data_IF_575899286223
#
_entry.id   IF_575899286223
#
_cell.length_a   1.000
_cell.length_b   1.000
_cell.length_c   1.000
_cell.angle_alpha   90.00
_cell.angle_beta   90.00
_cell.angle_gamma   90.00
#
_symmetry.space_group_name_H-M   'P 1'
#
loop_
_entity.id
_entity.type
_entity.pdbx_description
1 polymer ?
#
# COMPACT_ATOMS: atom_id res chain seq x y z
N UNK A 1 7.24 3.09 11.70
CA UNK A 1 5.86 3.14 11.13
C UNK A 1 5.19 2.88 11.52
N UNK A 2 3.63 3.09 11.43
CA UNK A 2 2.23 3.45 12.18
C UNK A 2 1.84 1.93 11.75
N UNK A 3 1.00 1.06 12.68
CA UNK A 3 0.26 -0.23 12.17
C UNK A 3 -1.09 0.10 11.07
N UNK A 4 -1.13 -0.61 10.30
CA UNK A 4 -2.28 -0.68 8.85
C UNK A 4 -3.86 -0.58 10.23
N UNK A 5 -4.38 0.61 10.33
CA UNK A 5 -5.73 0.82 10.67
C UNK A 5 -6.71 0.14 9.89
N UNK A 6 -7.10 -1.19 10.18
CA UNK A 6 -7.88 -1.92 9.08
C UNK A 6 -9.10 -2.20 9.68
N UNK A 7 -10.63 -1.79 9.35
CA UNK A 7 -11.58 -1.30 9.56
C UNK A 7 -12.42 -2.72 8.60
N UNK A 8 -13.65 -3.17 9.33
CA UNK A 8 -14.77 -4.13 8.53
C UNK A 8 -15.85 -3.01 7.90
N UNK A 9 -16.24 -2.85 7.02
CA UNK A 9 -17.56 -2.31 6.73
C UNK A 9 -18.64 -3.42 5.88
N UNK A 10 -19.70 -3.78 6.92
CA UNK A 10 -20.29 -4.66 6.58
C UNK A 10 -19.49 -6.28 6.20
N UNK A 11 -20.14 -7.46 5.43
CA UNK A 11 -19.27 -8.20 5.43
C UNK A 11 -18.47 -8.64 4.19
N UNK A 12 -18.87 -7.55 3.09
CA UNK A 12 -18.19 -7.82 1.92
C UNK A 12 -17.12 -6.27 1.77
N UNK A 13 -16.84 -5.21 2.59
CA UNK A 13 -15.80 -4.54 2.65
C UNK A 13 -15.07 -4.51 3.55
N UNK A 14 -13.43 -4.18 2.85
CA UNK A 14 -12.35 -3.69 3.90
C UNK A 14 -11.54 -2.29 3.68
N UNK A 15 -12.06 -1.52 5.19
CA UNK A 15 -11.41 0.09 4.80
C UNK A 15 -9.84 -0.21 5.27
N UNK A 16 -9.19 0.61 4.54
CA UNK A 16 -7.83 1.01 5.17
C UNK A 16 -8.34 2.12 5.87
N UNK A 17 -8.10 2.92 6.78
CA UNK A 17 -7.68 3.91 7.26
C UNK A 17 -6.68 4.95 7.42
N UNK A 18 -5.36 4.73 7.65
CA UNK A 18 -4.70 5.26 7.17
C UNK A 18 -3.34 4.95 6.46
N UNK A 19 -4.25 4.46 5.35
CA UNK A 19 -3.39 4.39 3.93
C UNK A 19 -2.51 5.58 3.73
N UNK A 20 -3.12 6.49 3.27
CA UNK A 20 -2.61 7.68 2.99
C UNK A 20 -1.38 8.06 3.97
N UNK A 21 -1.59 8.36 5.01
CA UNK A 21 -0.40 8.27 6.63
C UNK A 21 1.07 7.46 6.30
N UNK A 22 0.28 6.25 5.70
CA UNK A 22 1.49 5.18 5.67
C UNK A 22 2.08 5.37 4.08
N UNK A 23 1.91 5.85 2.94
CA UNK A 23 1.65 6.13 1.78
C UNK A 23 3.12 7.54 2.13
N UNK A 24 2.58 8.55 2.49
CA UNK A 24 3.66 9.48 3.03
C UNK A 24 4.76 9.15 3.78
N UNK A 25 4.54 8.20 5.10
CA UNK A 25 6.14 7.92 5.59
C UNK A 25 7.13 6.65 4.88
N UNK A 26 6.32 6.21 3.49
CA UNK A 26 7.16 5.54 2.75
C UNK A 26 7.49 6.53 1.64
N UNK A 27 7.51 8.05 1.78
CA UNK A 27 7.34 8.59 0.28
C UNK A 27 7.08 8.07 -1.17
N UNK A 28 5.95 7.84 -1.21
CA UNK A 28 5.29 7.02 -2.33
C UNK A 28 4.04 7.31 -2.53
N UNK A 29 4.10 7.43 -4.24
CA UNK A 29 2.64 7.30 -4.39
C UNK A 29 1.34 6.43 -4.28
N UNK A 30 0.34 7.08 -3.27
CA UNK A 30 -1.05 6.62 -2.82
C UNK A 30 -1.34 5.13 -4.21
N UNK A 31 -1.63 6.33 -5.52
CA UNK A 31 -1.83 5.09 -6.87
C UNK A 31 -1.31 3.96 -7.02
N UNK A 32 0.28 4.18 -6.84
CA UNK A 32 1.03 2.72 -7.38
C UNK A 32 1.04 1.62 -5.92
N UNK A 33 1.29 2.08 -4.51
CA UNK A 33 0.92 1.38 -3.23
C UNK A 33 -0.56 0.77 -3.62
N UNK A 34 -1.66 1.27 -3.35
CA UNK A 34 -2.96 0.65 -3.86
C UNK A 34 -3.21 -0.18 -5.16
N UNK A 35 -2.07 0.02 -6.17
CA UNK A 35 -2.15 -1.14 -7.14
C UNK A 35 -1.63 -2.13 -7.22
N UNK A 36 -0.47 -2.39 -6.35
CA UNK A 36 0.12 -3.18 -5.73
C UNK A 36 -0.72 -3.85 -4.96
N UNK A 37 -1.18 -3.18 -3.57
CA UNK A 37 -1.53 -3.77 -2.90
C UNK A 37 -3.23 -5.34 -3.42
N UNK A 38 -3.70 -3.84 -4.21
CA UNK A 38 -5.19 -4.61 -5.02
C UNK A 38 -4.56 -6.00 -6.02
N UNK A 39 -3.59 -5.90 -6.90
CA UNK A 39 -2.80 -7.18 -7.52
C UNK A 39 -2.16 -7.92 -6.58
N UNK A 40 -1.71 -7.92 -5.29
CA UNK A 40 -1.29 -9.32 -4.31
C UNK A 40 -2.33 -9.48 -4.05
N UNK A 41 -3.51 -9.12 -3.49
CA UNK A 41 -4.89 -9.30 -2.64
C UNK A 41 -6.02 -10.02 -3.58
N UNK A 42 -5.67 -10.08 -5.38
CA UNK A 42 -6.20 -10.38 -6.54
C UNK A 42 -7.48 -10.10 -6.26
N UNK A 43 -7.65 -8.43 -5.72
CA UNK A 43 -9.15 -7.95 -5.68
C UNK A 43 -9.35 -6.14 -5.95
N UNK A 44 -10.29 -5.76 -6.18
CA UNK A 44 -10.36 -4.70 -6.39
C UNK A 44 -11.03 -3.56 -5.26
N UNK A 45 -10.38 -2.41 -5.40
CA UNK A 45 -10.64 -1.40 -4.83
C UNK A 45 -10.26 0.19 -5.06
N UNK A 46 -10.63 0.79 -3.79
CA UNK A 46 -10.27 2.30 -4.52
C UNK A 46 -10.78 3.26 -3.60
N UNK A 47 -10.29 4.28 -3.39
CA UNK A 47 -9.93 5.73 -2.19
C UNK A 47 -11.51 5.78 -2.13
N UNK A 48 -12.05 6.55 -0.57
CA UNK A 48 -13.37 7.11 -0.88
C UNK A 48 -12.51 8.67 -0.62
N UNK A 49 -13.51 9.61 -0.56
CA UNK A 49 -13.57 10.93 -0.15
C UNK A 49 -13.25 11.20 1.06
N UNK A 50 -12.67 10.48 2.12
CA UNK A 50 -11.72 10.61 3.39
C UNK A 50 -10.22 10.22 2.99
N UNK A 51 -10.14 10.18 2.02
CA UNK A 51 -8.37 9.29 1.06
C UNK A 51 -8.41 7.82 1.91
N UNK A 52 -9.31 7.52 2.38
CA UNK A 52 -9.11 6.06 2.88
C UNK A 52 -9.54 4.76 1.72
N UNK A 53 -8.42 3.84 1.57
CA UNK A 53 -8.62 2.62 0.96
C UNK A 53 -9.69 1.69 1.03
N UNK A 54 -10.77 1.18 0.12
CA UNK A 54 -11.60 0.81 0.47
C UNK A 54 -11.58 -0.36 -1.10
N UNK A 55 -11.51 -1.95 -0.23
CA UNK A 55 -11.42 -3.10 -0.64
C UNK A 55 -12.65 -3.74 -0.87
N UNK A 56 -12.75 -4.60 -1.94
CA UNK A 56 -13.71 -5.47 -1.76
C UNK A 56 -13.36 -6.78 -1.63
N UNK A 57 -13.85 -7.04 -0.14
CA UNK A 57 -13.47 -8.44 0.09
C UNK A 57 -13.46 -8.43 2.08
N UNK A 58 -13.31 -9.38 2.47
CA UNK A 58 -12.88 -9.28 4.02
C UNK A 58 -11.61 -9.58 4.16
N UNK A 59 -10.44 -8.77 4.68
CA UNK A 59 -9.26 -9.33 4.77
C UNK A 59 -9.39 -8.95 6.23
N UNK A 60 -7.78 -9.61 6.52
CA UNK A 60 -7.37 -10.00 8.10
C UNK A 60 -6.58 -8.42 7.73
N UNK A 61 -6.05 -7.62 9.16
CA UNK A 61 -4.67 -7.03 9.19
C UNK A 61 -3.38 -7.58 8.95
N UNK A 62 -3.45 -8.44 9.41
CA UNK A 62 -2.06 -9.52 9.02
C UNK A 62 -1.82 -9.60 7.57
N UNK A 63 -2.99 -9.69 6.96
CA UNK A 63 -2.83 -9.98 5.48
C UNK A 63 -1.62 -8.61 4.44
N UNK A 64 -2.52 -7.43 5.22
CA UNK A 64 -2.09 -6.43 4.78
C UNK A 64 -0.16 -5.81 5.24
N UNK A 65 -0.06 -6.26 6.67
CA UNK A 65 1.36 -6.33 6.86
C UNK A 65 2.48 -6.89 6.27
N UNK A 66 1.91 -8.29 5.67
CA UNK A 66 2.69 -9.33 4.88
C UNK A 66 2.85 -8.43 3.81
N UNK A 67 1.34 -7.78 2.80
CA UNK A 67 1.97 -7.16 1.78
C UNK A 67 2.68 -6.43 1.94
N UNK A 68 2.72 -5.27 2.84
CA UNK A 68 3.14 -4.16 2.89
C UNK A 68 4.88 -4.07 2.94
N UNK A 69 5.09 -5.46 3.60
CA UNK A 69 6.70 -5.51 3.90
C UNK A 69 6.98 -6.24 3.01
N UNK A 70 6.50 -6.87 1.87
CA UNK A 70 6.51 -7.13 0.55
C UNK A 70 7.44 -6.15 -0.50
N UNK A 71 6.53 -5.15 -0.43
CA UNK A 71 6.51 -3.78 -0.64
C UNK A 71 7.51 -2.94 -0.55
N UNK A 72 7.74 -3.16 0.64
CA UNK A 72 8.79 -1.99 1.39
C UNK A 72 10.26 -2.85 0.83
N UNK A 73 10.29 -3.89 0.89
CA UNK A 73 11.35 -4.66 0.45
C UNK A 73 11.81 -4.62 -0.61
N UNK A 74 10.69 -4.57 -1.82
CA UNK A 74 10.99 -4.39 -2.78
C UNK A 74 11.23 -3.01 -3.73
N UNK A 75 10.06 -1.91 -3.49
CA UNK A 75 9.53 -0.78 -3.91
C UNK A 75 10.36 -0.03 -2.79
N UNK A 76 11.04 0.32 -1.65
CA UNK A 76 11.34 1.26 -0.91
C UNK A 76 12.81 0.99 -0.47
N UNK A 77 13.35 -0.27 -0.12
CA UNK A 77 14.24 -0.91 0.23
C UNK A 77 15.37 -0.46 -0.67
N UNK A 78 16.59 -0.03 -0.57
CA UNK A 78 17.58 0.19 -1.45
C UNK A 78 18.62 -1.00 -1.43
N UNK A 79 18.42 -1.75 -2.42
CA UNK A 79 19.21 -3.10 -2.47
C UNK A 79 20.56 -3.21 -2.63
N UNK A 80 21.65 -1.85 -2.54
CA UNK A 80 22.60 -1.14 -1.93
C UNK A 80 23.62 -1.34 -1.14
N UNK A 81 22.53 -0.33 -0.22
CA UNK A 81 22.93 0.30 1.06
C UNK A 81 21.60 0.46 2.07
N UNK A 82 20.39 -0.52 1.64
CA UNK A 82 19.51 -1.03 2.65
C UNK A 82 18.74 0.06 3.11
N UNK A 83 18.70 1.50 2.64
CA UNK A 83 17.93 2.46 3.66
C UNK A 83 16.91 2.34 2.80
N UNK A 84 15.93 2.86 3.45
CA UNK A 84 14.40 3.28 3.14
C UNK A 84 14.27 4.35 2.41
N UNK A 85 15.28 5.44 2.48
CA UNK A 85 15.18 6.92 1.87
C UNK A 85 15.49 6.84 0.03
N UNK A 86 14.33 6.33 -0.66
CA UNK A 86 14.97 6.08 -2.04
C UNK A 86 13.75 6.73 -2.50
N UNK A 87 13.18 7.23 -3.67
CA UNK A 87 12.66 7.70 -4.48
C UNK A 87 12.00 6.94 -5.63
N UNK A 88 10.89 6.50 -5.80
CA UNK A 88 10.46 5.60 -6.91
C UNK A 88 10.35 6.60 -8.19
N UNK A 89 10.57 6.74 -8.88
CA UNK A 89 10.80 7.73 -9.85
C UNK A 89 10.51 7.19 -11.40
N UNK A 90 9.19 7.50 -12.06
CA UNK A 90 8.68 6.94 -13.14
C UNK A 90 9.48 7.69 -14.48
N UNK A 91 10.15 6.58 -15.34
CA UNK A 91 10.55 7.29 -16.66
C UNK A 91 9.65 6.09 -17.53
N UNK A 92 8.95 7.00 -18.88
CA UNK A 92 8.14 5.92 -19.57
C UNK A 92 7.50 5.34 -19.00
N UNK A 93 7.70 4.19 -18.99
CA UNK A 93 7.05 2.85 -18.83
C UNK A 93 7.51 1.96 -17.80
N UNK A 94 8.66 2.13 -16.93
CA UNK A 94 9.45 1.54 -16.00
C UNK A 94 9.28 2.38 -14.81
N UNK A 95 9.16 1.95 -13.63
CA UNK A 95 9.38 2.48 -12.52
C UNK A 95 10.96 1.82 -11.59
N UNK A 96 11.68 3.10 -11.52
CA UNK A 96 13.07 3.36 -11.05
C UNK A 96 13.43 3.63 -9.68
N UNK A 97 14.10 2.71 -8.65
CA UNK A 97 14.17 2.67 -7.71
C UNK A 97 15.33 4.01 -7.08
#
# INVERSE_FOLDING_TARGET
>A
MRPPQVLREGTKKTVFVNFMDLCKTMHRQPEHVMMFLLAEMGTSGSLDGQQRLVIKGRFAPKNFEAILRRYINEYVICNGCKSPDTILSKENRLFFL
#
